data_IF_559599195108
#
_entry.id   IF_559599195108
#
_cell.length_a   1.000
_cell.length_b   1.000
_cell.length_c   1.000
_cell.angle_alpha   90.00
_cell.angle_beta   90.00
_cell.angle_gamma   90.00
#
_symmetry.space_group_name_H-M   'P 1'
#
loop_
_entity.id
_entity.type
_entity.pdbx_description
1 polymer ?
#
# COMPACT_ATOMS: atom_id res chain seq x y z
N UNK A 1 18.90 -26.84 -29.47
CA UNK A 1 20.16 -25.63 -30.00
C UNK A 1 19.93 -24.32 -29.83
N UNK A 2 21.17 -24.00 -29.30
CA UNK A 2 20.88 -22.20 -28.78
C UNK A 2 20.39 -21.06 -30.54
N UNK A 3 19.91 -20.00 -30.02
CA UNK A 3 19.64 -19.05 -31.28
C UNK A 3 20.40 -19.25 -32.25
N UNK A 4 22.25 -19.46 -31.62
CA UNK A 4 23.08 -19.34 -32.66
C UNK A 4 23.86 -20.52 -33.79
N UNK A 5 23.01 -21.08 -33.32
CA UNK A 5 22.97 -22.90 -34.19
C UNK A 5 23.97 -23.61 -33.22
N UNK A 6 24.71 -23.00 -31.83
CA UNK A 6 25.41 -23.60 -31.11
C UNK A 6 24.80 -24.86 -30.03
N UNK A 7 25.68 -25.83 -30.02
CA UNK A 7 24.62 -26.68 -28.63
C UNK A 7 24.59 -25.83 -27.22
N UNK A 8 24.44 -26.82 -26.29
CA UNK A 8 24.59 -26.09 -25.31
C UNK A 8 25.99 -26.79 -24.39
N UNK A 9 26.88 -27.81 -24.85
CA UNK A 9 27.84 -28.55 -24.66
C UNK A 9 28.95 -27.54 -25.04
N UNK A 10 28.41 -26.91 -26.26
CA UNK A 10 30.23 -26.47 -26.78
C UNK A 10 30.03 -24.91 -25.89
N UNK A 11 28.94 -24.75 -25.30
CA UNK A 11 28.96 -22.94 -24.92
C UNK A 11 29.39 -23.14 -23.97
N UNK A 12 29.14 -24.48 -22.78
CA UNK A 12 29.28 -24.43 -21.46
C UNK A 12 30.82 -24.95 -21.36
N UNK A 13 31.22 -25.96 -22.82
CA UNK A 13 33.02 -26.02 -22.71
C UNK A 13 33.65 -24.97 -23.05
N UNK A 14 33.27 -24.32 -23.87
CA UNK A 14 33.94 -22.94 -23.77
C UNK A 14 34.27 -21.63 -22.90
N UNK A 15 33.17 -21.75 -21.98
CA UNK A 15 32.78 -20.96 -20.74
C UNK A 15 32.86 -21.45 -19.45
N UNK A 16 33.62 -22.82 -19.67
CA UNK A 16 34.12 -23.77 -18.32
C UNK A 16 33.19 -23.63 -17.74
N UNK A 17 32.08 -23.84 -17.51
CA UNK A 17 30.58 -23.85 -16.47
C UNK A 17 29.73 -25.12 -16.85
N UNK A 18 28.91 -25.50 -16.06
CA UNK A 18 28.12 -26.46 -16.19
C UNK A 18 27.14 -26.50 -17.36
N UNK A 19 27.09 -27.36 -17.86
CA UNK A 19 25.55 -27.52 -18.70
C UNK A 19 23.84 -26.88 -18.34
N UNK A 20 24.09 -27.20 -17.23
CA UNK A 20 22.55 -26.90 -16.10
C UNK A 20 22.59 -25.38 -15.72
N UNK A 21 23.99 -24.95 -15.83
CA UNK A 21 24.27 -23.28 -15.64
C UNK A 21 22.89 -23.01 -16.84
N UNK A 22 23.70 -23.10 -18.30
CA UNK A 22 23.32 -22.88 -19.77
C UNK A 22 21.75 -23.53 -19.57
N UNK A 23 21.16 -24.19 -19.08
CA UNK A 23 19.55 -24.18 -19.00
C UNK A 23 19.54 -23.58 -18.72
N UNK A 24 19.55 -23.17 -17.45
CA UNK A 24 18.78 -22.57 -16.20
C UNK A 24 18.74 -21.22 -16.87
N UNK A 25 19.43 -20.19 -17.72
CA UNK A 25 19.92 -19.16 -18.45
C UNK A 25 19.11 -19.12 -19.35
N UNK A 26 19.14 -20.53 -20.29
CA UNK A 26 18.24 -20.40 -21.68
C UNK A 26 16.74 -20.71 -21.27
N UNK A 27 16.18 -20.73 -20.36
CA UNK A 27 14.54 -21.09 -19.55
C UNK A 27 14.12 -20.02 -18.88
N UNK A 28 14.98 -19.22 -17.94
CA UNK A 28 14.60 -17.78 -18.15
C UNK A 28 14.30 -17.19 -18.60
N UNK A 29 15.56 -17.13 -20.39
CA UNK A 29 15.08 -16.26 -21.07
C UNK A 29 13.86 -16.43 -21.94
N UNK A 30 13.62 -17.71 -21.84
CA UNK A 30 12.39 -17.75 -22.44
C UNK A 30 11.07 -17.30 -21.38
N UNK A 31 11.13 -17.42 -20.39
CA UNK A 31 10.35 -16.96 -19.43
C UNK A 31 10.10 -15.60 -19.57
N UNK A 32 11.36 -14.57 -19.60
CA UNK A 32 11.41 -13.39 -19.94
C UNK A 32 10.98 -12.70 -21.12
N UNK A 33 10.62 -13.39 -22.27
CA UNK A 33 10.04 -13.63 -24.07
C UNK A 33 8.76 -13.93 -23.96
N UNK A 34 8.23 -14.42 -22.20
CA UNK A 34 6.82 -14.87 -22.37
C UNK A 34 6.45 -16.00 -23.08
N UNK A 35 7.68 -16.70 -23.70
CA UNK A 35 7.33 -18.19 -24.04
C UNK A 35 7.22 -19.43 -23.13
N UNK A 36 7.25 -19.50 -21.98
CA UNK A 36 7.19 -20.08 -20.50
C UNK A 36 6.67 -19.51 -19.42
N UNK A 37 5.80 -20.27 -18.92
CA UNK A 37 5.40 -19.43 -17.85
C UNK A 37 6.32 -19.28 -16.58
N UNK A 38 6.65 -18.49 -16.26
CA UNK A 38 7.28 -18.30 -14.80
C UNK A 38 7.15 -16.84 -14.60
N UNK A 39 7.84 -16.20 -13.16
CA UNK A 39 8.07 -14.92 -13.36
C UNK A 39 9.54 -14.61 -13.95
N UNK A 40 9.10 -13.56 -14.73
CA UNK A 40 10.55 -12.59 -15.72
C UNK A 40 11.48 -12.08 -14.65
N UNK A 41 12.59 -11.82 -14.93
CA UNK A 41 13.84 -11.58 -14.03
C UNK A 41 13.48 -10.01 -13.86
N UNK A 42 13.10 -9.38 -14.24
CA UNK A 42 12.40 -7.88 -13.28
C UNK A 42 11.75 -8.02 -12.43
N UNK A 43 10.51 -9.06 -12.46
CA UNK A 43 9.29 -9.36 -11.18
C UNK A 43 9.86 -10.03 -10.39
N UNK A 44 11.19 -10.77 -10.48
CA UNK A 44 11.74 -11.35 -9.31
C UNK A 44 12.47 -10.34 -8.38
N UNK A 45 13.54 -9.34 -9.73
CA UNK A 45 14.16 -8.19 -8.57
C UNK A 45 13.19 -6.79 -8.26
N UNK A 46 11.64 -7.08 -8.68
CA UNK A 46 10.56 -5.95 -7.81
C UNK A 46 10.55 -6.50 -6.28
N UNK A 47 10.15 -7.73 -6.92
CA UNK A 47 9.65 -8.18 -5.20
C UNK A 47 10.67 -8.71 -4.21
N UNK A 48 12.33 -9.06 -5.09
CA UNK A 48 13.16 -8.68 -3.97
C UNK A 48 13.58 -7.25 -3.11
N UNK A 49 13.35 -5.97 -4.44
CA UNK A 49 13.28 -4.77 -3.97
C UNK A 49 12.13 -4.67 -2.20
N UNK A 50 11.04 -5.50 -3.06
CA UNK A 50 9.59 -5.18 -1.70
C UNK A 50 9.75 -5.81 -0.91
N UNK A 51 10.32 -6.93 -0.91
CA UNK A 51 10.47 -7.91 0.64
C UNK A 51 11.44 -6.82 1.43
N UNK A 52 12.91 -6.43 0.20
CA UNK A 52 13.86 -5.71 1.01
C UNK A 52 13.25 -4.46 1.91
N UNK A 53 12.53 -3.53 1.61
CA UNK A 53 11.34 -2.60 1.77
C UNK A 53 10.99 -2.76 3.13
N UNK A 54 10.20 -4.17 3.20
CA UNK A 54 9.25 -4.49 3.87
C UNK A 54 9.95 -4.67 5.43
N UNK A 55 11.24 -5.83 5.00
CA UNK A 55 11.93 -5.76 6.46
C UNK A 55 12.30 -4.27 7.02
N UNK A 56 12.70 -3.34 6.29
CA UNK A 56 13.48 -2.44 6.24
C UNK A 56 12.18 -1.60 7.39
N UNK A 57 11.15 -1.47 7.00
CA UNK A 57 10.20 -0.88 7.46
C UNK A 57 9.73 -1.41 8.90
N UNK A 58 9.61 -2.92 8.92
CA UNK A 58 8.97 -3.34 10.36
C UNK A 58 10.47 -3.32 11.01
N UNK A 59 11.63 -3.13 10.97
CA UNK A 59 12.57 -3.12 11.73
C UNK A 59 12.75 -1.57 12.02
N UNK A 60 12.42 -0.39 11.41
CA UNK A 60 12.04 0.95 11.90
C UNK A 60 10.93 0.93 12.87
N UNK A 61 9.51 0.40 12.29
CA UNK A 61 8.50 0.04 13.13
C UNK A 61 8.57 -0.26 14.74
N UNK A 62 9.57 -1.70 14.65
CA UNK A 62 9.96 -2.10 15.92
C UNK A 62 10.95 -1.10 16.90
N UNK A 63 11.97 -0.56 16.36
CA UNK A 63 12.58 0.74 17.15
C UNK A 63 11.53 1.53 17.46
N UNK A 64 10.90 2.15 17.08
CA UNK A 64 9.86 2.76 16.96
C UNK A 64 8.84 2.47 18.19
N UNK A 65 8.43 1.15 18.16
CA UNK A 65 7.63 1.16 19.03
C UNK A 65 8.47 0.88 20.61
N UNK A 66 9.77 -0.14 20.40
CA UNK A 66 10.56 0.09 21.94
C UNK A 66 10.28 1.28 22.21
N UNK A 67 11.00 2.16 21.38
CA UNK A 67 11.04 3.64 22.32
C UNK A 67 9.82 4.11 22.69
N UNK A 68 9.01 4.00 22.09
CA UNK A 68 7.22 4.35 22.88
C UNK A 68 7.33 3.61 24.40
N UNK A 69 7.39 2.53 24.27
CA UNK A 69 7.24 1.80 25.67
C UNK A 69 8.19 2.32 26.27
N UNK A 70 9.50 2.25 26.13
CA UNK A 70 10.87 3.02 27.38
C UNK A 70 10.15 4.54 27.60
N UNK A 71 9.53 5.38 26.51
CA UNK A 71 8.86 6.24 26.93
C UNK A 71 7.57 6.57 28.19
N UNK A 72 6.69 5.25 27.42
CA UNK A 72 5.71 5.03 28.77
C UNK A 72 6.18 4.88 29.89
N UNK A 73 7.14 4.09 30.59
CA UNK A 73 7.44 3.67 31.77
C UNK A 73 8.45 4.78 32.03
N UNK A 74 9.07 5.59 31.06
CA UNK A 74 9.94 7.06 31.79
C UNK A 74 9.09 8.04 32.05
N UNK A 75 7.74 8.22 31.56
CA UNK A 75 6.78 9.29 32.25
C UNK A 75 5.80 8.79 33.04
N UNK A 76 6.44 9.41 34.35
CA UNK A 76 4.89 8.89 35.20
C UNK A 76 3.54 9.91 34.43
N UNK A 77 2.86 8.58 34.63
CA UNK A 77 1.21 9.25 34.21
C UNK A 77 0.61 9.76 34.92
N UNK A 78 0.85 11.23 34.45
CA UNK A 78 0.53 12.45 34.99
C UNK A 78 -0.82 12.42 35.18
N UNK A 79 -1.68 12.13 37.06
CA UNK A 79 -3.08 12.01 37.12
C UNK A 79 -3.97 13.36 37.01
N UNK A 80 -4.66 13.20 35.90
CA UNK A 80 -5.29 14.31 35.70
C UNK A 80 -5.85 14.62 34.22
N UNK A 81 -5.12 14.25 33.01
CA UNK A 81 -5.76 14.15 31.92
C UNK A 81 -7.34 13.69 31.53
N UNK A 82 -8.21 13.58 32.14
CA UNK A 82 -9.52 13.18 31.47
C UNK A 82 -9.89 13.66 30.55
N UNK A 83 -9.34 12.87 29.16
CA UNK A 83 -10.03 13.17 28.29
C UNK A 83 -11.43 13.31 28.32
N UNK A 84 -12.39 14.48 28.31
CA UNK A 84 -13.73 14.71 28.40
C UNK A 84 -14.26 13.32 27.38
N UNK A 85 -14.98 12.79 28.15
CA UNK A 85 -15.78 11.60 27.44
C UNK A 85 -16.76 12.25 28.39
N UNK A 86 -17.50 12.85 27.17
CA UNK A 86 -18.72 13.71 27.30
C UNK A 86 -19.55 14.20 25.83
N UNK A 87 -20.07 13.13 24.71
CA UNK A 87 -21.47 13.41 24.78
C UNK A 87 -21.81 12.12 24.91
N UNK A 88 -23.12 11.88 25.70
CA UNK A 88 -23.89 10.67 25.41
C UNK A 88 -24.85 11.08 24.48
N UNK A 89 -25.60 10.69 24.34
CA UNK A 89 -26.32 10.88 23.19
C UNK A 89 -27.91 11.33 23.72
N UNK A 90 -27.79 11.35 25.18
CA UNK A 90 -28.87 11.82 26.22
C UNK A 90 -28.83 13.59 26.06
N UNK A 91 -27.87 14.28 25.65
CA UNK A 91 -27.70 16.05 25.99
C UNK A 91 -27.96 16.39 24.63
N UNK A 92 -28.76 15.45 23.49
CA UNK A 92 -28.74 16.18 22.26
C UNK A 92 -30.61 16.34 22.13
N UNK A 93 -31.06 15.64 23.10
CA UNK A 93 -32.67 15.84 22.96
C UNK A 93 -32.93 17.09 23.61
N UNK A 94 -32.69 17.78 24.60
CA UNK A 94 -32.24 19.23 25.58
C UNK A 94 -32.39 20.31 24.90
N UNK A 95 -32.46 20.51 23.19
CA UNK A 95 -31.81 21.99 22.79
C UNK A 95 -32.90 21.97 21.50
N UNK A 96 -34.01 21.21 21.80
CA UNK A 96 -34.84 21.25 20.67
C UNK A 96 -35.85 22.52 20.47
N UNK A 97 -36.05 23.13 21.92
CA UNK A 97 -36.71 23.98 22.51
C UNK A 97 -36.12 25.49 22.48
N UNK A 98 -36.17 25.97 21.61
CA UNK A 98 -35.81 27.47 21.08
C UNK A 98 -35.15 27.21 19.54
N UNK A 99 -35.57 28.00 18.35
CA UNK A 99 -35.28 27.89 17.36
C UNK A 99 -34.21 27.95 16.87
N UNK A 100 -33.95 27.39 15.31
CA UNK A 100 -33.10 27.82 14.61
C UNK A 100 -31.76 28.02 15.15
N UNK A 101 -30.42 26.56 14.58
CA UNK A 101 -29.02 27.50 14.06
C UNK A 101 -28.85 26.03 13.61
N UNK A 102 -28.86 26.52 11.97
CA UNK A 102 -28.15 25.74 11.00
C UNK A 102 -26.20 25.49 11.05
N UNK A 103 -26.40 24.51 11.45
CA UNK A 103 -24.20 24.44 11.43
C UNK A 103 -24.03 24.46 9.97
N UNK A 104 -23.49 25.79 9.65
CA UNK A 104 -22.49 26.35 8.95
C UNK A 104 -21.22 25.95 9.04
N UNK A 105 -21.07 24.21 8.29
CA UNK A 105 -20.11 23.81 8.18
C UNK A 105 -18.52 24.77 6.90
N UNK A 106 -17.82 25.33 7.61
CA UNK A 106 -16.95 25.92 7.34
C UNK A 106 -16.31 25.43 5.54
N UNK A 107 -16.13 26.05 4.86
CA UNK A 107 -16.12 25.91 3.62
C UNK A 107 -14.36 26.37 3.07
N UNK A 108 -13.93 25.64 2.11
CA UNK A 108 -12.29 26.63 1.62
C UNK A 108 -12.65 25.53 -0.05
N UNK A 109 -12.73 25.85 -0.67
CA UNK A 109 -12.78 25.90 -2.44
C UNK A 109 -11.43 25.47 -3.01
N UNK A 110 -11.44 25.23 -4.52
CA UNK A 110 -11.81 25.44 -5.76
C UNK A 110 -11.89 24.42 -6.71
N UNK A 111 -12.64 24.25 -7.58
CA UNK A 111 -12.82 23.65 -9.13
C UNK A 111 -13.60 23.72 -9.84
N UNK A 112 -14.41 24.97 -10.65
CA UNK A 112 -14.67 24.52 -12.25
C UNK A 112 -16.10 23.56 -12.35
N UNK A 113 -17.19 24.55 -12.46
CA UNK A 113 -17.97 25.00 -13.86
C UNK A 113 -18.96 23.90 -14.80
N UNK A 114 -20.15 23.86 -14.93
CA UNK A 114 -20.68 23.26 -15.98
C UNK A 114 -22.47 23.05 -15.63
N UNK A 115 -22.57 24.56 -15.89
CA UNK A 115 -24.40 24.47 -16.53
C UNK A 115 -25.42 23.92 -16.32
N UNK A 116 -26.35 24.12 -16.05
CA UNK A 116 -27.76 24.11 -16.20
C UNK A 116 -28.52 22.58 -16.39
N UNK A 117 -29.87 22.22 -15.83
CA UNK A 117 -30.94 22.31 -16.07
C UNK A 117 -31.49 21.75 -15.24
N UNK A 118 -32.93 22.45 -14.73
CA UNK A 118 -34.06 21.48 -13.30
C UNK A 118 -34.72 20.95 -14.26
N UNK A 119 -35.41 19.66 -14.09
CA UNK A 119 -37.04 19.01 -14.49
C UNK A 119 -36.71 17.89 -13.14
N UNK A 120 -37.80 18.19 -12.40
CA UNK A 120 -39.00 17.36 -11.97
C UNK A 120 -38.59 16.10 -11.26
N UNK A 121 -39.22 15.75 -10.29
CA UNK A 121 -40.01 14.77 -9.58
C UNK A 121 -40.52 14.07 -10.00
N UNK A 122 -40.63 12.41 -10.18
CA UNK A 122 -41.78 11.44 -10.05
C UNK A 122 -40.87 10.03 -9.19
N UNK A 123 -41.78 10.13 -8.39
CA UNK A 123 -42.14 9.02 -6.96
C UNK A 123 -42.38 7.33 -7.74
N UNK A 124 -42.23 6.81 -7.18
CA UNK A 124 -41.52 4.94 -7.96
C UNK A 124 -42.91 4.82 -7.59
N UNK A 125 -43.59 3.76 -8.48
CA UNK A 125 -44.71 2.56 -8.72
C UNK A 125 -44.85 1.71 -9.40
#
# INVERSE_FOLDING_TARGET
>A
MLKAGRTVAQVAHDLQISDQTIYTWRRQSLVDAGQEPGLTSVEKAELASARRRIAELETELAIHRRATELLEEAVPQKPGSSRSRRWSRRDCRSRQRAGSWRCLGRGSTPGEAGHHRPARCGTPG
#
